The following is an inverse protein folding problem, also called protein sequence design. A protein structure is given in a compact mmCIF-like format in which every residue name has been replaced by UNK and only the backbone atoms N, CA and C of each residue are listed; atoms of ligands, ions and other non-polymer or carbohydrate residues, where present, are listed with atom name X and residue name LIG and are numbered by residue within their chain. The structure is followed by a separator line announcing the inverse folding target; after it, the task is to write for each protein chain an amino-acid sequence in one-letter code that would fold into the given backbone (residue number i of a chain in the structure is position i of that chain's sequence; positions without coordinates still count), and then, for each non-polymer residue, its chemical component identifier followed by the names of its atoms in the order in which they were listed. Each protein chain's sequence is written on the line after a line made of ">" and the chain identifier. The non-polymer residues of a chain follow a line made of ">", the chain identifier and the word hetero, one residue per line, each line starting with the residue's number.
data_IF_927314314613
#
_entry.id   IF_927314314613
#
_cell.length_a   1.000
_cell.length_b   1.000
_cell.length_c   1.000
_cell.angle_alpha   90.00
_cell.angle_beta   90.00
_cell.angle_gamma   90.00
#
_symmetry.space_group_name_H-M   'P 1'
#
loop_
_entity.id
_entity.type
_entity.pdbx_description
1 polymer ?
#
# COMPACT_ATOMS: atom_id res chain seq x y z
N UNK A 1 -52.27 -59.21 0.99
CA UNK A 1 -52.74 -59.15 2.31
C UNK A 1 -52.08 -57.81 2.46
N UNK A 2 -52.76 -56.52 3.11
CA UNK A 2 -52.37 -54.98 2.89
C UNK A 2 -51.75 -54.48 2.11
N UNK A 3 -52.42 -53.50 1.75
CA UNK A 3 -52.44 -52.08 1.99
C UNK A 3 -51.60 -51.62 2.74
N UNK A 4 -50.87 -50.26 1.58
CA UNK A 4 -50.90 -48.79 1.84
C UNK A 4 -50.68 -48.00 2.88
N UNK A 5 -49.17 -47.69 2.81
CA UNK A 5 -49.35 -46.24 3.30
C UNK A 5 -48.65 -45.13 2.19
N UNK A 6 -49.07 -44.59 2.23
CA UNK A 6 -48.12 -43.23 0.54
C UNK A 6 -47.80 -42.47 1.76
N UNK A 7 -46.58 -41.97 1.48
CA UNK A 7 -46.44 -39.92 0.93
C UNK A 7 -44.68 -39.44 1.02
N UNK A 8 -45.19 -38.47 -0.16
CA UNK A 8 -43.89 -37.68 -0.33
C UNK A 8 -43.03 -37.90 -1.52
N UNK A 9 -43.15 -37.76 -3.01
CA UNK A 9 -42.59 -37.58 -3.72
C UNK A 9 -41.09 -36.19 -3.56
N UNK A 10 -40.02 -36.55 -3.39
CA UNK A 10 -39.20 -35.57 -3.47
C UNK A 10 -38.33 -35.52 -4.60
N UNK A 11 -38.53 -34.86 -5.54
CA UNK A 11 -38.12 -34.80 -7.23
C UNK A 11 -36.53 -34.22 -7.09
N UNK A 12 -35.65 -34.56 -6.87
CA UNK A 12 -34.19 -33.31 -7.44
C UNK A 12 -34.05 -33.37 -8.41
N UNK A 13 -34.69 -32.78 -9.13
CA UNK A 13 -34.39 -31.75 -10.32
C UNK A 13 -33.05 -31.48 -10.45
N UNK A 14 -31.81 -32.36 -11.51
CA UNK A 14 -30.46 -31.28 -11.51
C UNK A 14 -30.75 -30.31 -12.66
N UNK A 15 -29.95 -29.14 -11.33
CA UNK A 15 -29.98 -28.18 -12.15
C UNK A 15 -27.82 -27.81 -12.55
N UNK A 16 -27.71 -28.38 -13.63
CA UNK A 16 -26.38 -27.69 -14.25
C UNK A 16 -26.07 -26.24 -14.18
N UNK A 17 -25.21 -25.42 -13.19
CA UNK A 17 -24.74 -24.36 -12.50
C UNK A 17 -23.49 -24.37 -13.74
N UNK A 18 -23.89 -23.13 -14.79
CA UNK A 18 -22.47 -23.11 -15.73
C UNK A 18 -22.18 -21.37 -14.90
N UNK A 19 -21.53 -20.88 -14.06
CA UNK A 19 -21.32 -19.56 -14.51
C UNK A 19 -20.29 -19.22 -15.12
N UNK A 20 -20.17 -19.19 -16.38
CA UNK A 20 -19.07 -18.18 -17.48
C UNK A 20 -20.19 -17.56 -18.12
N UNK A 21 -20.41 -16.02 -17.22
CA UNK A 21 -21.19 -15.25 -17.88
C UNK A 21 -21.26 -13.78 -17.41
N UNK A 22 -19.67 -12.95 -17.39
CA UNK A 22 -19.61 -11.90 -17.07
C UNK A 22 -19.63 -11.06 -18.31
N UNK A 23 -21.17 -10.70 -18.61
CA UNK A 23 -21.81 -9.64 -19.82
C UNK A 23 -20.55 -9.03 -20.47
N UNK A 24 -20.16 -9.51 -22.03
CA UNK A 24 -20.37 -8.44 -22.90
C UNK A 24 -21.08 -7.34 -22.62
N UNK A 25 -20.79 -6.05 -22.34
CA UNK A 25 -21.60 -5.36 -22.49
C UNK A 25 -21.80 -4.67 -23.76
N UNK A 26 -22.24 -3.91 -25.03
CA UNK A 26 -22.08 -3.49 -25.83
C UNK A 26 -21.63 -1.68 -25.79
N UNK A 27 -20.76 -1.55 -26.84
CA UNK A 27 -20.66 -0.06 -27.08
C UNK A 27 -21.91 0.19 -27.87
N UNK A 28 -22.61 1.44 -27.50
CA UNK A 28 -23.11 2.79 -28.11
C UNK A 28 -24.18 3.89 -27.28
N UNK A 29 -23.80 4.60 -26.70
CA UNK A 29 -24.73 5.92 -27.03
C UNK A 29 -23.58 7.28 -27.02
N UNK A 30 -23.30 7.61 -27.68
CA UNK A 30 -22.71 9.00 -27.83
C UNK A 30 -23.13 9.97 -26.73
N UNK A 31 -22.74 10.07 -25.53
CA UNK A 31 -22.91 11.02 -24.48
C UNK A 31 -21.88 11.81 -24.90
N UNK A 32 -21.33 13.18 -25.16
CA UNK A 32 -20.20 13.79 -25.09
C UNK A 32 -19.92 13.91 -23.62
N UNK A 33 -19.01 12.64 -23.15
CA UNK A 33 -18.27 12.91 -21.84
C UNK A 33 -17.24 14.19 -21.82
N UNK A 34 -17.67 15.24 -21.89
CA UNK A 34 -16.61 16.48 -21.19
C UNK A 34 -15.76 15.95 -20.35
N UNK A 35 -15.15 15.75 -20.56
CA UNK A 35 -13.88 14.87 -19.85
C UNK A 35 -13.47 16.47 -19.14
N UNK A 36 -13.95 16.71 -17.99
CA UNK A 36 -13.51 17.78 -16.89
C UNK A 36 -12.13 17.13 -16.51
N UNK A 37 -11.06 17.61 -17.50
CA UNK A 37 -9.87 17.07 -16.87
C UNK A 37 -9.62 18.32 -15.84
N UNK A 38 -9.72 17.46 -14.80
CA UNK A 38 -9.62 18.32 -13.40
C UNK A 38 -8.50 19.32 -13.44
N UNK A 39 -8.30 20.21 -13.28
CA UNK A 39 -7.37 21.42 -13.72
C UNK A 39 -7.05 21.27 -12.23
N UNK A 40 -6.03 20.70 -11.92
CA UNK A 40 -5.00 20.86 -10.80
C UNK A 40 -4.71 22.22 -10.78
N UNK A 41 -5.06 23.21 -9.73
CA UNK A 41 -4.64 24.47 -9.65
C UNK A 41 -3.09 23.94 -9.14
N UNK A 42 -1.97 24.84 -10.05
CA UNK A 42 -0.47 24.95 -9.42
C UNK A 42 -0.66 25.07 -8.31
N UNK A 43 -1.22 25.64 -7.64
CA UNK A 43 -1.18 25.26 -6.03
C UNK A 43 -1.29 24.04 -5.27
N UNK A 44 -1.74 23.02 -5.84
CA UNK A 44 -2.27 21.70 -5.58
C UNK A 44 -0.94 21.08 -5.79
N UNK A 45 0.18 20.89 -6.27
CA UNK A 45 0.99 20.63 -6.88
C UNK A 45 2.15 19.62 -5.49
N UNK A 46 2.57 18.94 -5.35
CA UNK A 46 3.08 18.42 -4.11
C UNK A 46 5.12 19.06 -4.22
N UNK A 47 5.04 19.82 -3.68
CA UNK A 47 6.30 20.65 -2.57
C UNK A 47 7.28 19.88 -2.49
N UNK A 48 7.22 18.67 -1.80
CA UNK A 48 7.73 17.79 -1.84
C UNK A 48 7.96 16.44 -2.16
N UNK A 49 8.63 15.63 -1.77
CA UNK A 49 8.38 13.93 -2.05
C UNK A 49 8.77 13.52 -0.84
N UNK A 50 8.95 12.24 -0.85
CA UNK A 50 8.28 11.02 0.31
C UNK A 50 8.91 9.61 0.08
N UNK A 51 9.27 8.63 1.47
CA UNK A 51 9.83 7.77 1.42
C UNK A 51 8.97 6.86 1.80
N UNK A 52 8.42 5.74 1.78
CA UNK A 52 7.76 4.42 1.87
C UNK A 52 8.53 3.24 2.26
N UNK A 53 8.21 2.21 3.55
CA UNK A 53 8.88 0.96 3.35
C UNK A 53 8.10 0.41 4.74
N UNK A 54 8.56 -0.64 4.71
CA UNK A 54 8.25 -1.43 6.64
C UNK A 54 9.25 -2.19 6.99
N UNK A 55 9.47 -2.05 8.64
CA UNK A 55 10.60 -2.77 9.13
C UNK A 55 9.80 -3.97 9.87
N UNK A 56 10.80 -4.79 9.97
CA UNK A 56 10.25 -6.36 10.76
C UNK A 56 11.79 -6.15 11.89
N UNK A 57 10.71 -5.47 13.13
CA UNK A 57 12.06 -5.47 14.77
C UNK A 57 11.35 -5.97 15.08
N UNK A 58 10.82 -6.99 15.79
CA UNK A 58 10.13 -7.67 16.97
C UNK A 58 10.66 -6.89 18.21
N UNK A 59 9.65 -6.22 19.01
CA UNK A 59 9.71 -5.63 20.40
C UNK A 59 11.00 -4.65 20.03
N UNK A 60 11.11 -3.64 19.18
CA UNK A 60 11.57 -2.66 19.00
C UNK A 60 11.02 -1.10 18.76
N UNK A 61 11.55 -0.26 19.15
CA UNK A 61 10.77 0.72 18.46
C UNK A 61 12.09 1.21 17.63
N UNK A 62 11.28 1.86 16.22
CA UNK A 62 11.83 2.03 14.99
C UNK A 62 11.90 3.62 14.82
N UNK A 63 12.94 4.28 14.42
CA UNK A 63 13.48 5.66 14.35
C UNK A 63 13.64 5.84 13.13
N UNK A 64 13.38 6.18 11.93
CA UNK A 64 14.22 6.51 10.27
C UNK A 64 14.53 7.75 10.38
N UNK A 65 15.64 8.39 10.07
CA UNK A 65 15.95 9.24 9.59
C UNK A 65 16.70 9.38 8.54
N UNK A 66 16.15 10.82 7.64
CA UNK A 66 16.75 10.93 6.73
C UNK A 66 17.73 11.84 6.45
N UNK A 67 18.66 12.24 6.00
CA UNK A 67 19.88 13.10 6.15
C UNK A 67 20.91 13.39 4.54
N UNK A 68 20.98 14.37 4.27
CA UNK A 68 21.90 14.54 3.07
C UNK A 68 23.08 15.59 3.00
N UNK A 69 23.32 15.59 4.45
CA UNK A 69 24.27 16.25 5.09
C UNK A 69 24.09 17.67 6.06
N UNK A 70 23.04 18.39 5.29
CA UNK A 70 22.39 19.52 5.75
C UNK A 70 21.14 19.64 6.50
N UNK A 71 20.41 18.73 5.37
CA UNK A 71 19.11 18.59 6.91
C UNK A 71 18.74 17.24 7.03
N UNK A 72 18.00 17.21 7.97
CA UNK A 72 17.66 15.84 8.82
C UNK A 72 15.90 15.88 8.47
N UNK A 73 15.27 15.10 8.14
CA UNK A 73 14.03 14.38 8.37
C UNK A 73 13.66 13.27 9.51
N UNK A 74 13.15 13.08 10.34
CA UNK A 74 12.92 12.08 11.03
C UNK A 74 11.24 11.91 10.96
N UNK A 75 10.90 10.26 11.42
CA UNK A 75 10.11 9.62 11.33
C UNK A 75 10.07 8.20 12.18
N UNK A 76 8.96 7.89 12.54
CA UNK A 76 9.05 6.69 13.00
C UNK A 76 7.80 5.73 12.05
N UNK A 77 8.51 4.18 12.41
CA UNK A 77 7.30 3.21 12.26
C UNK A 77 6.18 2.80 13.27
N UNK A 78 4.99 2.80 12.68
CA UNK A 78 4.01 2.45 13.27
C UNK A 78 4.02 1.03 14.13
N UNK A 79 2.82 0.63 14.55
CA UNK A 79 3.02 -1.03 15.19
C UNK A 79 3.32 -2.07 14.16
N UNK A 80 2.80 -2.05 12.66
CA UNK A 80 3.30 -2.25 11.75
C UNK A 80 4.24 -3.03 11.24
N UNK A 81 5.07 -1.69 12.02
CA UNK A 81 6.45 -1.53 11.51
C UNK A 81 6.07 -1.16 9.74
N UNK A 82 5.82 -0.13 9.43
CA UNK A 82 5.13 0.36 8.19
C UNK A 82 5.19 2.26 8.27
N UNK A 83 6.19 2.54 7.24
CA UNK A 83 6.51 3.96 7.26
C UNK A 83 6.03 4.65 6.50
N UNK A 84 5.70 5.98 6.28
CA UNK A 84 5.23 6.43 5.47
C UNK A 84 5.78 8.11 6.19
N UNK A 85 7.02 8.91 5.58
CA UNK A 85 7.44 10.23 5.82
C UNK A 85 7.72 10.78 4.49
N UNK A 86 7.04 12.30 4.62
CA UNK A 86 7.01 13.15 3.48
C UNK A 86 7.75 14.31 3.70
N UNK A 87 7.75 15.66 3.37
CA UNK A 87 8.61 16.35 3.80
C UNK A 87 10.25 16.65 3.30
N UNK A 88 10.63 15.79 2.20
CA UNK A 88 11.86 16.09 1.85
C UNK A 88 11.69 17.05 0.86
N UNK A 89 13.07 17.92 0.86
CA UNK A 89 13.32 18.32 -0.72
C UNK A 89 13.58 17.50 -1.67
N UNK A 90 14.00 17.87 -2.97
CA UNK A 90 14.42 16.68 -4.11
C UNK A 90 16.03 17.35 -3.70
N UNK A 91 16.43 15.37 -3.63
CA UNK A 91 17.83 15.49 -3.29
C UNK A 91 18.16 13.90 -3.21
N UNK A 92 19.60 14.00 -2.80
CA UNK A 92 19.97 12.61 -2.45
C UNK A 92 20.38 12.32 -1.22
N UNK A 93 19.62 11.24 -0.02
CA UNK A 93 19.67 11.41 1.36
C UNK A 93 20.14 10.29 1.59
N UNK A 94 21.14 9.87 2.65
CA UNK A 94 21.30 8.83 3.48
C UNK A 94 19.63 8.70 3.81
N UNK A 95 19.20 7.17 4.41
CA UNK A 95 17.69 6.88 5.47
C UNK A 95 18.77 6.45 5.97
N UNK A 96 18.57 6.75 7.40
CA UNK A 96 19.45 5.35 8.47
C UNK A 96 17.87 5.25 9.28
N UNK A 97 17.85 3.84 9.73
CA UNK A 97 16.82 3.41 10.23
C UNK A 97 17.45 3.05 11.64
N UNK A 98 17.08 2.85 12.92
CA UNK A 98 17.45 2.52 14.32
C UNK A 98 16.37 1.91 15.00
N UNK A 99 16.28 0.48 14.96
CA UNK A 99 15.77 -0.24 16.05
C UNK A 99 16.09 -0.63 17.42
N UNK A 100 15.26 0.21 18.21
CA UNK A 100 16.23 0.23 19.57
C UNK A 100 14.76 -0.98 20.58
N UNK A 101 15.67 -1.90 21.07
CA UNK A 101 14.94 -2.62 21.62
C UNK A 101 15.88 -2.29 23.08
N UNK A 102 14.91 -3.22 24.44
CA UNK A 102 15.67 -2.78 25.77
C UNK A 102 17.38 -3.06 26.07
N UNK A 103 18.21 -4.09 25.03
CA UNK A 103 19.54 -4.43 25.15
C UNK A 103 20.24 -4.13 24.42
N UNK A 104 19.21 -3.74 23.17
CA UNK A 104 20.04 -3.67 21.75
C UNK A 104 19.85 -2.66 20.93
N UNK A 105 20.59 -2.42 19.90
CA UNK A 105 20.02 -1.00 18.98
C UNK A 105 20.86 -1.32 17.73
N UNK A 106 19.88 -1.84 16.92
CA UNK A 106 20.32 -2.38 15.35
C UNK A 106 20.12 -1.11 14.44
N UNK A 107 21.13 -0.84 13.42
CA UNK A 107 21.38 0.27 12.55
C UNK A 107 21.25 -0.26 11.20
N UNK A 108 20.43 0.55 10.27
CA UNK A 108 20.51 -0.01 8.37
C UNK A 108 20.77 1.29 8.17
N UNK A 109 21.31 1.44 6.73
CA UNK A 109 21.33 2.11 6.40
C UNK A 109 21.10 2.44 4.67
N UNK A 110 20.13 2.67 4.07
CA UNK A 110 20.36 3.14 2.24
C UNK A 110 20.83 4.43 1.85
N UNK A 111 21.96 4.04 1.36
CA UNK A 111 22.94 5.08 0.99
C UNK A 111 22.49 5.57 -0.61
N UNK A 112 22.64 6.85 -0.50
CA UNK A 112 22.51 7.42 -2.13
C UNK A 112 21.14 7.20 -2.32
N UNK A 113 19.91 7.35 -1.50
CA UNK A 113 18.42 7.58 -2.07
C UNK A 113 18.05 8.88 -2.66
N UNK A 114 17.83 8.64 -3.91
CA UNK A 114 17.13 9.80 -4.90
C UNK A 114 15.63 10.13 -4.69
N UNK A 115 15.70 10.93 -4.49
CA UNK A 115 14.18 11.61 -3.97
C UNK A 115 13.79 13.02 -4.54
N UNK A 116 12.28 12.76 -5.25
CA UNK A 116 12.01 13.53 -6.22
C UNK A 116 10.73 13.89 -5.61
N UNK A 117 10.67 15.50 -5.93
CA UNK A 117 9.40 16.46 -5.68
C UNK A 117 7.84 15.95 -6.21
N UNK A 118 6.99 15.51 -5.86
CA UNK A 118 5.81 14.66 -5.98
C UNK A 118 6.00 13.44 -6.35
N UNK A 119 6.94 13.12 -6.42
CA UNK A 119 6.92 11.17 -6.40
C UNK A 119 7.60 10.39 -4.65
N UNK A 120 6.83 9.30 -4.56
CA UNK A 120 7.08 8.69 -3.51
C UNK A 120 7.97 7.47 -4.23
N UNK A 121 9.45 7.32 -3.04
CA UNK A 121 10.73 6.30 -3.50
C UNK A 121 10.17 5.53 -2.40
N UNK A 122 10.18 4.21 -2.67
CA UNK A 122 10.15 3.15 -1.85
C UNK A 122 10.87 2.57 -1.62
N UNK A 123 11.43 1.81 0.16
CA UNK A 123 12.23 1.28 0.19
C UNK A 123 12.39 -0.01 0.50
N UNK A 124 11.22 -0.98 0.49
CA UNK A 124 10.62 -1.97 0.46
C UNK A 124 10.90 -2.44 1.86
N UNK A 125 11.04 -3.48 2.15
CA UNK A 125 11.38 -4.01 3.90
C UNK A 125 12.50 -4.40 4.12
N UNK A 126 12.88 -4.39 5.27
CA UNK A 126 13.78 -4.04 6.04
C UNK A 126 13.74 -5.25 7.34
N UNK A 127 14.76 -6.24 7.46
CA UNK A 127 14.28 -7.05 8.78
C UNK A 127 15.81 -6.77 9.80
N UNK A 128 15.60 -6.20 11.04
CA UNK A 128 16.64 -5.98 11.80
C UNK A 128 16.54 -7.22 13.04
N UNK A 129 17.40 -8.38 12.77
CA UNK A 129 17.13 -9.11 14.13
C UNK A 129 18.49 -9.65 14.89
#
# INVERSE_FOLDING_TARGET
>A
MKFIFNLIALTFIVVAVNVFDFAKSEFSSEEEIKKERDIINEADAPTDGAILGSIIAPNAQVVIKGSNGEEKIIGMADSNGEFFINGFDAGIYDIIIKALSKDDVKTYTFEDVEIRTGEVTALGTVTLE
#
